data_IF_335748807404
#
_entry.id   IF_335748807404
#
_cell.length_a   1.000
_cell.length_b   1.000
_cell.length_c   1.000
_cell.angle_alpha   90.00
_cell.angle_beta   90.00
_cell.angle_gamma   90.00
#
_symmetry.space_group_name_H-M   'P 1'
#
loop_
_entity.id
_entity.type
_entity.pdbx_description
1 polymer ?
#
# COMPACT_ATOMS: atom_id res chain seq x y z
N UNK A 1 -5.79 5.72 -4.66
CA UNK A 1 -5.31 6.97 -4.12
C UNK A 1 -5.99 7.93 -5.20
N UNK A 2 -5.92 9.35 -4.63
CA UNK A 2 -5.60 10.47 -5.58
C UNK A 2 -3.88 10.74 -5.64
N UNK A 3 -3.82 11.40 -6.66
CA UNK A 3 -2.00 12.25 -6.46
C UNK A 3 -1.55 12.19 -5.51
N UNK A 4 -2.20 13.55 -5.03
CA UNK A 4 -1.28 13.85 -3.65
C UNK A 4 -1.43 13.43 -2.52
N UNK A 5 -2.31 12.16 -2.22
CA UNK A 5 -1.35 10.87 -0.89
C UNK A 5 -0.80 10.23 -1.66
N UNK A 6 -0.49 10.18 -2.79
CA UNK A 6 0.65 9.13 -3.59
C UNK A 6 1.97 10.11 -2.72
N UNK A 7 2.40 11.26 -2.81
CA UNK A 7 3.35 12.01 -2.60
C UNK A 7 3.94 11.70 -0.60
N UNK A 8 2.83 12.19 -0.30
CA UNK A 8 2.72 11.68 1.34
C UNK A 8 2.56 10.18 1.71
N UNK A 9 2.74 9.32 0.97
CA UNK A 9 3.27 8.17 1.30
C UNK A 9 5.22 7.86 0.83
N UNK A 10 5.65 8.37 -0.27
CA UNK A 10 6.64 8.64 -0.34
C UNK A 10 7.66 9.15 0.86
N UNK A 11 7.10 10.14 1.15
CA UNK A 11 7.77 10.56 2.53
C UNK A 11 7.60 9.95 4.01
N UNK A 12 7.27 8.98 3.92
CA UNK A 12 6.58 7.82 5.36
C UNK A 12 8.17 6.68 4.68
N UNK A 13 8.24 6.27 6.36
CA UNK A 13 9.86 5.36 6.18
C UNK A 13 9.51 4.36 5.54
N UNK A 14 10.22 3.89 5.26
CA UNK A 14 9.67 1.99 5.18
C UNK A 14 9.32 0.97 6.10
N UNK A 15 9.47 1.30 7.78
CA UNK A 15 8.71 0.92 8.56
C UNK A 15 7.06 1.27 8.46
N UNK A 16 6.92 2.38 8.43
CA UNK A 16 5.83 2.84 8.58
C UNK A 16 4.52 2.39 7.12
N UNK A 17 5.39 2.19 6.30
CA UNK A 17 5.33 1.90 4.85
C UNK A 17 4.69 0.09 5.00
N UNK A 18 5.39 -0.51 5.57
CA UNK A 18 5.40 -1.80 5.78
C UNK A 18 3.72 -2.16 6.86
N UNK A 19 4.03 -0.96 7.91
CA UNK A 19 2.86 -0.94 8.48
C UNK A 19 1.60 -0.47 8.14
N UNK A 20 1.40 0.47 7.22
CA UNK A 20 0.33 0.76 6.77
C UNK A 20 0.19 -0.39 5.70
N UNK A 21 0.77 -1.16 4.49
CA UNK A 21 0.90 -2.33 3.99
C UNK A 21 -0.13 -3.21 5.03
N UNK A 22 -0.07 -3.96 6.00
CA UNK A 22 -0.71 -4.39 7.18
C UNK A 22 -2.08 -4.13 7.39
N UNK A 23 -2.30 -2.75 7.79
CA UNK A 23 -3.38 -2.05 7.91
C UNK A 23 -4.63 -2.21 6.79
N UNK A 24 -3.82 -2.02 5.47
CA UNK A 24 -4.66 -2.11 4.08
C UNK A 24 -5.04 -3.18 3.67
N UNK A 25 -4.32 -4.38 4.11
CA UNK A 25 -4.75 -5.64 3.71
C UNK A 25 -5.92 -6.29 4.88
N UNK A 26 -5.63 -6.08 5.97
CA UNK A 26 -6.32 -6.09 6.82
C UNK A 26 -8.26 -5.55 6.80
N UNK A 27 -7.99 -3.97 6.54
CA UNK A 27 -9.24 -3.44 5.76
C UNK A 27 -9.54 -4.40 4.50
N UNK A 28 -8.97 -4.58 3.47
CA UNK A 28 -9.28 -5.41 2.19
C UNK A 28 -10.39 -6.53 2.55
N UNK A 29 -9.32 -7.69 4.10
CA UNK A 29 -9.88 -8.80 4.33
C UNK A 29 -11.35 -8.52 4.67
N UNK A 30 -11.49 -7.61 5.65
CA UNK A 30 -12.65 -6.98 6.20
C UNK A 30 -14.24 -6.59 5.20
N UNK A 31 -13.38 -5.98 4.42
CA UNK A 31 -14.41 -5.03 3.36
C UNK A 31 -14.78 -6.25 2.31
N UNK A 32 -13.57 -7.72 1.94
CA UNK A 32 -14.06 -8.58 1.52
C UNK A 32 -15.25 -9.17 1.97
N UNK A 33 -15.25 -9.92 3.39
CA UNK A 33 -16.48 -10.57 4.09
C UNK A 33 -17.52 -9.82 4.22
N UNK A 34 -17.02 -8.30 4.26
CA UNK A 34 -18.80 -7.66 4.07
C UNK A 34 -19.47 -7.94 2.99
N UNK A 35 -18.81 -7.47 1.98
CA UNK A 35 -19.27 -7.65 0.77
C UNK A 35 -19.83 -8.81 0.69
N UNK A 36 -18.98 -10.27 0.84
CA UNK A 36 -19.62 -11.65 0.52
C UNK A 36 -20.61 -12.10 1.78
N UNK A 37 -20.73 -11.13 2.91
CA UNK A 37 -22.29 -11.13 4.05
C UNK A 37 -23.19 -10.32 3.05
N UNK A 38 -23.14 -9.26 1.88
CA UNK A 38 -24.05 -8.76 1.61
C UNK A 38 -24.57 -7.36 2.22
N UNK A 39 -23.68 -7.62 3.28
CA UNK A 39 -23.54 -6.02 4.54
C UNK A 39 -22.90 -4.66 3.13
N UNK A 40 -22.29 -4.96 2.19
CA UNK A 40 -21.68 -3.79 1.79
C UNK A 40 -21.84 -3.95 0.19
N UNK A 41 -22.66 -3.32 -0.42
CA UNK A 41 -22.76 -3.63 -1.94
C UNK A 41 -21.77 -2.67 -2.41
N UNK A 42 -20.81 -1.49 -2.21
CA UNK A 42 -19.90 -1.09 -2.81
C UNK A 42 -18.77 -1.47 -3.07
N UNK A 43 -18.51 -2.50 -3.89
CA UNK A 43 -17.51 -3.36 -4.58
C UNK A 43 -16.64 -2.31 -5.14
N UNK A 44 -16.83 -1.00 -5.79
CA UNK A 44 -15.78 -0.33 -5.93
C UNK A 44 -14.78 0.23 -5.04
N UNK A 45 -15.00 0.59 -3.67
CA UNK A 45 -14.00 0.90 -2.72
C UNK A 45 -13.06 -0.60 -2.44
N UNK A 46 -13.42 -1.85 -2.79
CA UNK A 46 -12.14 -2.81 -2.61
C UNK A 46 -11.24 -2.60 -3.82
N UNK A 47 -11.63 -1.99 -4.96
CA UNK A 47 -10.57 -2.13 -5.97
C UNK A 47 -9.78 -0.81 -5.55
N UNK A 48 -10.71 0.23 -4.86
CA UNK A 48 -9.70 1.34 -4.14
C UNK A 48 -8.36 1.13 -3.05
N UNK A 49 -8.68 -0.06 -2.33
CA UNK A 49 -8.11 -0.48 -1.16
C UNK A 49 -6.78 -0.98 -2.27
N UNK A 50 -7.41 -2.21 -3.23
CA UNK A 50 -6.40 -2.79 -3.68
C UNK A 50 -5.04 -1.87 -4.38
N UNK A 51 -5.69 -1.34 -5.16
CA UNK A 51 -4.79 -0.73 -5.30
C UNK A 51 -3.83 0.29 -5.06
N UNK A 52 -4.31 0.84 -3.39
CA UNK A 52 -3.86 1.80 -2.82
C UNK A 52 -2.51 0.20 -1.82
N UNK A 53 -2.37 -0.86 -1.81
CA UNK A 53 -1.71 -2.10 -1.58
C UNK A 53 -0.95 -1.63 -3.05
N UNK A 54 -1.16 -2.06 -3.67
CA UNK A 54 -0.43 -2.39 -4.99
C UNK A 54 0.62 -1.08 -5.26
N UNK A 55 0.19 0.19 -4.88
CA UNK A 55 1.09 1.21 -4.93
C UNK A 55 2.20 1.46 -3.51
N UNK A 56 1.19 0.90 -2.63
CA UNK A 56 2.60 1.33 -1.23
C UNK A 56 3.43 0.33 -1.69
N UNK A 57 3.08 -0.93 -1.88
CA UNK A 57 4.39 -2.15 -2.38
C UNK A 57 4.91 -1.47 -3.04
N UNK A 58 4.87 -1.22 -4.69
CA UNK A 58 5.41 -0.52 -5.39
C UNK A 58 6.47 0.77 -4.86
N UNK A 59 6.31 1.27 -3.86
CA UNK A 59 7.25 2.41 -3.26
C UNK A 59 8.15 2.19 -2.19
N UNK A 60 7.74 0.64 -1.63
CA UNK A 60 7.89 -0.28 -0.59
C UNK A 60 9.48 -0.55 -1.25
N UNK A 61 9.62 -1.15 -2.73
CA UNK A 61 10.47 -1.82 -3.64
C UNK A 61 11.32 -1.02 -4.56
N UNK A 62 10.83 0.16 -4.52
CA UNK A 62 11.48 1.65 -5.12
C UNK A 62 12.69 2.05 -3.87
N UNK A 63 11.85 1.78 -2.83
CA UNK A 63 13.04 2.35 -1.87
C UNK A 63 14.17 1.63 -1.20
N UNK A 64 13.71 0.51 -1.58
CA UNK A 64 14.49 -1.06 -1.27
C UNK A 64 16.01 -1.27 -2.49
N UNK A 65 15.11 -0.96 -3.51
CA UNK A 65 16.01 -1.03 -4.52
C UNK A 65 16.95 0.22 -4.33
N UNK A 66 16.60 1.68 -4.02
CA UNK A 66 17.31 2.73 -3.87
C UNK A 66 18.66 2.65 -2.46
N UNK A 67 18.01 1.96 -1.54
CA UNK A 67 18.62 1.28 -0.66
C UNK A 67 20.41 0.47 -0.99
N UNK A 68 19.64 -0.73 -2.16
CA UNK A 68 20.91 -1.27 -2.49
C UNK A 68 21.75 -1.00 -3.60
N UNK A 69 21.30 0.35 -3.68
CA UNK A 69 22.29 0.63 -4.72
C UNK A 69 23.18 1.59 -4.41
N UNK A 70 22.97 2.65 -3.44
CA UNK A 70 23.40 3.39 -3.05
C UNK A 70 24.91 2.15 -1.91
N UNK A 71 24.56 0.72 -1.55
CA UNK A 71 25.32 0.05 -0.90
C UNK A 71 26.53 -0.65 -1.79
N UNK A 72 25.82 0.16 -3.41
CA UNK A 72 26.77 -1.13 -4.85
C UNK A 72 27.98 -0.11 -5.13
N UNK A 73 28.06 1.31 -4.88
CA UNK A 73 28.45 2.05 -5.37
C UNK A 73 29.46 2.95 -4.47
N UNK A 74 29.52 2.13 -3.09
CA UNK A 74 30.32 2.42 -1.85
C UNK A 74 31.36 1.25 -1.75
N UNK A 75 31.00 0.05 -2.37
CA UNK A 75 32.19 -0.85 -2.36
C UNK A 75 33.45 -0.61 -3.84
#
# INVERSE_FOLDING_TARGET
MKTKELDKIRSRSLKELERDLVDLKDKLFSMQQDIQKGKEKNVHRAKGIKKDISQTRTIINQKKKEAALAESEEK
#
